data_IF_135614556473
#
_entry.id   IF_135614556473
#
_cell.length_a   1.000
_cell.length_b   1.000
_cell.length_c   1.000
_cell.angle_alpha   90.00
_cell.angle_beta   90.00
_cell.angle_gamma   90.00
#
_symmetry.space_group_name_H-M   'P 1'
#
loop_
_entity.id
_entity.type
_entity.pdbx_description
1 polymer ?
#
# COMPACT_ATOMS: atom_id res chain seq x y z
N UNK A 1 -0.70 -37.21 -9.09
CA UNK A 1 0.94 -36.22 -8.87
C UNK A 1 0.36 -34.81 -9.05
N UNK A 2 1.23 -34.77 -8.02
CA UNK A 2 0.36 -33.14 -7.70
C UNK A 2 2.18 -32.12 -8.88
N UNK A 3 1.36 -31.61 -10.07
CA UNK A 3 2.19 -30.77 -10.89
C UNK A 3 2.43 -29.38 -10.28
N UNK A 4 4.19 -29.58 -9.87
CA UNK A 4 4.30 -28.42 -8.76
C UNK A 4 4.55 -27.42 -9.68
N UNK A 5 4.72 -27.16 -11.17
CA UNK A 5 4.75 -26.05 -11.83
C UNK A 5 3.74 -25.15 -11.65
N UNK A 6 2.77 -26.05 -11.78
CA UNK A 6 1.37 -25.40 -11.75
C UNK A 6 0.93 -24.39 -11.02
N UNK A 7 1.72 -25.18 -9.85
CA UNK A 7 1.55 -24.66 -8.30
C UNK A 7 2.04 -23.65 -8.30
N UNK A 8 3.45 -23.55 -8.33
CA UNK A 8 4.52 -22.23 -9.00
C UNK A 8 3.91 -21.31 -9.42
N UNK A 9 3.20 -20.95 -10.61
CA UNK A 9 2.58 -20.33 -11.46
C UNK A 9 1.81 -19.42 -11.06
N UNK A 10 0.86 -20.35 -10.28
CA UNK A 10 -0.10 -19.88 -9.34
C UNK A 10 -0.18 -19.08 -8.21
N UNK A 11 1.25 -19.60 -7.23
CA UNK A 11 1.78 -18.89 -6.87
C UNK A 11 2.11 -17.61 -6.88
N UNK A 12 2.83 -17.52 -8.18
CA UNK A 12 3.45 -15.92 -8.56
C UNK A 12 2.38 -15.19 -9.24
N UNK A 13 1.34 -15.83 -9.91
CA UNK A 13 0.13 -15.02 -10.16
C UNK A 13 -0.79 -14.52 -9.06
N UNK A 14 -0.89 -14.90 -7.93
CA UNK A 14 -1.26 -14.54 -6.68
C UNK A 14 -0.45 -13.68 -6.02
N UNK A 15 0.45 -13.58 -5.94
CA UNK A 15 1.03 -12.89 -5.18
C UNK A 15 1.51 -11.43 -6.05
N UNK A 16 1.61 -11.57 -7.43
CA UNK A 16 1.09 -10.09 -8.36
C UNK A 16 0.35 -9.60 -7.91
N UNK A 17 -0.96 -10.42 -8.00
CA UNK A 17 -2.34 -9.95 -7.97
C UNK A 17 -2.47 -9.03 -6.28
N UNK A 18 -2.11 -9.48 -5.57
CA UNK A 18 -1.73 -8.87 -3.99
C UNK A 18 -1.11 -7.72 -3.84
N UNK A 19 -0.01 -7.77 -4.61
CA UNK A 19 0.92 -6.65 -4.59
C UNK A 19 -0.09 -5.90 -5.66
N UNK A 20 -0.75 -5.63 -6.53
CA UNK A 20 -1.28 -4.57 -7.68
C UNK A 20 -2.32 -4.19 -6.55
N UNK A 21 -3.08 -5.37 -5.63
CA UNK A 21 -4.38 -4.55 -4.89
C UNK A 21 -3.44 -3.41 -3.52
N UNK A 22 -2.62 -4.12 -3.09
CA UNK A 22 -1.43 -3.35 -2.40
C UNK A 22 -1.38 -1.84 -3.02
N UNK A 23 -0.69 -1.78 -3.96
CA UNK A 23 -0.47 -0.53 -4.81
C UNK A 23 -1.54 0.29 -5.26
N UNK A 24 -2.75 -0.46 -5.29
CA UNK A 24 -4.23 0.22 -5.61
C UNK A 24 -4.29 0.84 -4.09
N UNK A 25 -4.11 0.72 -3.24
CA UNK A 25 -4.62 1.14 -1.86
C UNK A 25 -3.85 2.48 -2.15
N UNK A 26 -2.26 2.02 -1.63
CA UNK A 26 -1.25 3.48 -1.88
C UNK A 26 -1.66 4.54 -2.52
N UNK A 27 -2.32 3.89 -4.26
CA UNK A 27 -2.63 5.12 -5.39
C UNK A 27 -3.63 5.69 -4.41
N UNK A 28 -4.80 4.91 -4.07
CA UNK A 28 -6.02 5.89 -4.02
C UNK A 28 -5.76 6.71 -2.36
N UNK A 29 -4.80 6.21 -1.42
CA UNK A 29 -4.20 7.02 -0.66
C UNK A 29 -3.50 8.49 -1.33
N UNK A 30 -3.05 8.23 -2.29
CA UNK A 30 -2.31 9.19 -3.05
C UNK A 30 -3.31 10.46 -3.44
N UNK A 31 -4.20 9.37 -4.30
CA UNK A 31 -5.19 10.53 -5.12
C UNK A 31 -6.62 11.22 -4.11
N UNK A 32 -5.87 10.66 -3.18
CA UNK A 32 -7.19 11.57 -1.99
C UNK A 32 -6.86 13.41 -2.02
N UNK A 33 -5.46 13.22 -2.21
CA UNK A 33 -4.84 14.72 -2.01
C UNK A 33 -5.05 15.13 -2.97
N UNK A 34 -5.20 14.53 -4.03
CA UNK A 34 -4.82 15.19 -6.01
C UNK A 34 -3.55 14.99 -6.25
N UNK A 35 -2.62 14.48 -5.40
CA UNK A 35 -0.85 14.40 -5.24
C UNK A 35 -0.27 13.09 -5.75
N UNK A 36 -0.73 12.15 -6.31
CA UNK A 36 -0.24 11.37 -7.26
C UNK A 36 0.70 11.31 -8.37
N UNK A 37 2.05 12.26 -8.21
CA UNK A 37 3.05 12.48 -8.98
C UNK A 37 3.82 11.31 -9.18
N UNK A 38 5.18 11.67 -9.27
CA UNK A 38 6.31 10.69 -9.74
C UNK A 38 6.97 10.48 -8.32
N UNK A 39 6.60 11.45 -6.81
CA UNK A 39 7.32 11.12 -6.08
C UNK A 39 6.77 10.10 -4.65
N UNK A 40 4.98 10.23 -5.24
CA UNK A 40 4.42 9.10 -4.62
C UNK A 40 4.24 8.30 -5.18
N UNK A 41 4.85 7.71 -6.61
CA UNK A 41 4.98 6.35 -6.82
C UNK A 41 6.36 6.18 -6.99
N UNK A 42 7.36 6.64 -6.90
CA UNK A 42 8.62 6.04 -6.52
C UNK A 42 8.46 5.40 -4.95
N UNK A 43 7.75 6.67 -3.74
CA UNK A 43 7.04 5.56 -2.53
C UNK A 43 6.58 4.40 -2.71
N UNK A 44 5.53 4.28 -3.38
CA UNK A 44 4.89 2.98 -3.82
C UNK A 44 5.84 1.90 -4.38
N UNK A 45 6.39 1.97 -5.32
CA UNK A 45 7.39 1.11 -5.84
C UNK A 45 8.93 0.51 -5.11
N UNK A 46 9.09 1.79 -4.32
CA UNK A 46 10.03 0.87 -3.50
C UNK A 46 9.36 0.44 -1.83
N UNK A 47 8.26 0.53 -1.77
CA UNK A 47 7.25 -0.87 -0.49
C UNK A 47 6.91 -1.70 -1.35
N UNK A 48 6.68 -2.06 -2.79
CA UNK A 48 6.86 -2.53 -3.25
C UNK A 48 8.16 -4.01 -3.30
N UNK A 49 8.97 -3.32 -3.44
CA UNK A 49 10.46 -4.02 -3.61
C UNK A 49 10.84 -4.59 -1.98
N UNK A 50 10.19 -4.01 -0.87
CA UNK A 50 10.28 -3.98 0.22
C UNK A 50 9.73 -5.50 0.91
N UNK A 51 8.36 -5.21 -0.04
CA UNK A 51 7.52 -6.54 0.60
C UNK A 51 7.94 -7.55 -0.68
N UNK A 52 8.73 -7.83 -1.34
CA UNK A 52 9.55 -9.09 -1.90
C UNK A 52 9.03 -9.01 -3.67
N UNK A 53 8.21 -7.55 -4.34
CA UNK A 53 8.37 -7.53 -5.88
C UNK A 53 9.10 -7.43 -6.24
N UNK A 54 9.47 -8.07 -7.41
CA UNK A 54 10.69 -8.11 -8.24
C UNK A 54 10.46 -6.63 -9.22
N UNK A 55 11.92 -6.28 -9.25
CA UNK A 55 11.78 -4.72 -9.65
C UNK A 55 11.78 -4.96 -11.32
N UNK A 56 11.45 -6.04 -12.15
CA UNK A 56 11.35 -6.22 -13.66
C UNK A 56 9.39 -6.17 -13.64
N UNK A 57 9.02 -6.18 -12.67
CA UNK A 57 7.27 -6.09 -12.59
C UNK A 57 6.87 -5.47 -12.04
N UNK A 58 7.71 -4.20 -11.50
CA UNK A 58 6.84 -3.17 -10.82
C UNK A 58 5.97 -2.38 -11.74
N UNK A 59 6.67 -1.88 -13.41
CA UNK A 59 5.53 -1.14 -14.38
C UNK A 59 4.08 -1.79 -14.43
N UNK A 60 4.40 -2.85 -14.19
CA UNK A 60 3.40 -4.06 -14.88
C UNK A 60 2.60 -3.96 -13.40
N UNK A 61 2.66 -4.08 -12.16
CA UNK A 61 1.95 -3.81 -11.73
C UNK A 61 1.64 -2.57 -10.96
N UNK A 62 1.94 -1.47 -10.89
CA UNK A 62 1.09 -0.50 -11.06
C UNK A 62 0.44 0.10 -12.01
N UNK A 63 0.80 -0.55 -13.44
CA UNK A 63 -0.35 -0.09 -14.57
C UNK A 63 -1.77 -1.07 -14.20
N UNK A 64 -1.51 -2.52 -13.65
CA UNK A 64 -2.60 -3.33 -13.05
C UNK A 64 -3.19 -2.15 -11.79
N UNK A 65 -2.49 -1.70 -11.14
CA UNK A 65 -3.27 -1.45 -10.03
C UNK A 65 -3.47 0.10 -10.37
N UNK A 66 -3.01 0.87 -10.99
CA UNK A 66 -4.05 2.04 -11.33
C UNK A 66 -4.92 1.56 -11.93
N UNK A 67 -5.33 0.79 -13.09
CA UNK A 67 -6.42 0.11 -13.69
C UNK A 67 -7.44 0.00 -12.18
N UNK A 68 -7.40 -0.84 -11.45
CA UNK A 68 -7.93 -1.69 -10.07
C UNK A 68 -8.50 -0.13 -8.95
N UNK A 69 -7.83 1.03 -9.32
CA UNK A 69 -8.06 1.51 -8.49
C UNK A 69 -9.08 2.67 -9.30
N UNK A 70 -8.81 2.66 -10.18
CA UNK A 70 -9.92 3.46 -11.02
C UNK A 70 -11.80 2.90 -11.13
N UNK A 71 -11.26 1.52 -11.69
CA UNK A 71 -12.93 0.62 -11.84
C UNK A 71 -13.42 0.44 -10.28
N UNK A 72 -12.79 0.68 -8.89
CA UNK A 72 -13.36 0.67 -7.70
C UNK A 72 -13.91 1.57 -7.49
N UNK A 73 -14.88 1.60 -6.16
CA UNK A 73 -15.46 2.83 -5.67
C UNK A 73 -15.33 2.92 -4.29
N UNK A 74 -14.91 1.58 -3.88
CA UNK A 74 -14.87 1.27 -2.23
C UNK A 74 -13.10 0.82 -1.94
N UNK A 75 -12.89 0.96 -1.23
CA UNK A 75 -11.51 1.23 0.15
C UNK A 75 -11.35 -0.12 0.44
N UNK A 76 -12.73 -0.97 0.48
CA UNK A 76 -12.55 -2.41 1.00
C UNK A 76 -12.34 -3.31 0.08
N UNK A 77 -12.43 -2.98 -1.16
CA UNK A 77 -11.83 -3.73 -2.14
C UNK A 77 -10.23 -4.50 -1.94
N UNK A 78 -9.30 -2.94 -1.91
CA UNK A 78 -8.30 -2.82 -1.34
C UNK A 78 -7.74 -3.29 -0.30
N UNK A 79 -8.07 -3.31 0.87
CA UNK A 79 -7.80 -3.46 2.74
C UNK A 79 -8.06 -4.77 2.63
N UNK A 80 -8.30 -5.75 1.95
CA UNK A 80 -9.15 -6.99 1.97
C UNK A 80 -7.55 -8.42 1.85
N UNK A 81 -6.92 -7.53 0.96
CA UNK A 81 -5.39 -8.12 0.96
C UNK A 81 -4.65 -8.00 2.17
N UNK A 82 -4.31 -6.41 2.89
CA UNK A 82 -3.33 -6.41 3.73
C UNK A 82 -4.18 -6.49 4.72
N UNK A 83 -5.32 -7.15 5.23
CA UNK A 83 -5.90 -6.97 6.56
C UNK A 83 -5.32 -8.56 6.54
N UNK A 84 -5.30 -9.75 5.64
CA UNK A 84 -4.68 -11.08 5.88
C UNK A 84 -3.35 -11.04 5.81
N UNK A 85 -2.40 -9.84 5.38
CA UNK A 85 -1.02 -9.69 5.16
C UNK A 85 0.03 -10.38 6.31
N UNK A 86 1.20 -10.93 6.44
CA UNK A 86 1.69 -10.88 7.67
C UNK A 86 2.36 -9.85 8.29
N UNK A 87 2.18 -9.04 9.65
CA UNK A 87 1.96 -7.99 10.40
C UNK A 87 3.29 -7.58 10.24
N UNK A 88 4.08 -7.87 9.80
CA UNK A 88 5.44 -7.15 9.37
C UNK A 88 5.31 -6.42 8.32
N UNK A 89 4.41 -7.22 6.81
CA UNK A 89 4.12 -6.52 6.05
C UNK A 89 3.18 -5.09 5.77
N UNK A 90 2.21 -5.08 6.90
CA UNK A 90 1.10 -4.54 7.59
C UNK A 90 1.89 -3.38 7.92
N UNK A 91 3.27 -3.43 9.01
CA UNK A 91 3.76 -2.51 9.18
C UNK A 91 4.48 -1.44 7.98
N UNK A 92 4.58 -1.96 7.01
CA UNK A 92 5.71 -1.71 5.71
C UNK A 92 4.52 -0.69 4.93
N UNK A 93 2.94 -1.24 4.96
CA UNK A 93 2.43 -0.51 4.15
C UNK A 93 1.87 0.43 4.75
N UNK A 94 1.65 0.51 5.98
CA UNK A 94 1.02 2.04 7.14
C UNK A 94 1.94 2.55 7.07
N UNK A 95 3.09 2.28 7.07
CA UNK A 95 4.67 3.55 7.14
C UNK A 95 4.95 3.83 5.62
N UNK A 96 4.19 2.99 4.43
CA UNK A 96 4.47 3.51 3.59
C UNK A 96 3.15 4.78 2.61
N UNK A 97 1.98 4.77 3.51
CA UNK A 97 0.66 5.18 3.94
C UNK A 97 0.91 6.51 4.53
N UNK A 98 1.93 6.67 5.28
CA UNK A 98 2.14 7.83 6.42
C UNK A 98 3.27 8.74 5.31
N UNK A 99 4.41 7.90 4.89
CA UNK A 99 5.10 8.84 3.86
C UNK A 99 4.23 9.65 2.74
N UNK A 100 3.30 8.51 2.20
CA UNK A 100 2.61 9.74 0.82
C UNK A 100 1.92 10.60 1.46
N UNK A 101 1.41 10.69 2.80
CA UNK A 101 0.31 11.48 3.06
C UNK A 101 1.36 12.99 3.64
N UNK A 102 2.69 12.65 4.36
CA UNK A 102 3.32 13.32 4.76
C UNK A 102 4.08 13.99 3.60
N UNK A 103 4.54 13.40 2.42
CA UNK A 103 4.99 13.59 1.43
C UNK A 103 5.03 15.26 0.64
N UNK A 104 3.81 15.55 0.92
CA UNK A 104 3.19 17.04 0.53
C UNK A 104 3.20 17.91 1.77
N UNK A 105 3.73 17.76 2.57
CA UNK A 105 4.00 19.22 3.92
C UNK A 105 2.50 19.30 4.30
N UNK A 106 1.29 18.75 4.02
CA UNK A 106 -0.26 19.34 4.11
C UNK A 106 -0.58 17.73 4.74
N UNK A 107 -0.36 17.45 6.02
CA UNK A 107 -0.86 16.11 6.63
C UNK A 107 -2.38 17.14 7.30
N UNK A 108 -3.62 17.20 6.14
CA UNK A 108 -4.60 17.95 6.15
C UNK A 108 -5.88 16.60 7.69
N UNK A 109 -6.88 17.25 7.71
CA UNK A 109 -7.92 16.39 8.24
C UNK A 109 -8.38 15.06 7.85
N UNK A 110 -8.37 15.33 6.30
CA UNK A 110 -9.12 14.16 5.53
C UNK A 110 -8.02 12.86 5.18
N UNK A 111 -6.61 13.20 5.35
CA UNK A 111 -5.25 12.00 5.96
C UNK A 111 -5.47 11.33 7.27
N UNK A 112 -6.04 12.23 7.97
CA UNK A 112 -6.20 11.49 9.50
C UNK A 112 -7.20 10.71 9.56
N UNK A 113 -8.48 11.24 9.01
CA UNK A 113 -9.77 10.29 8.96
C UNK A 113 -9.27 8.98 8.03
N UNK A 114 -8.90 9.01 6.72
CA UNK A 114 -8.63 7.89 6.34
C UNK A 114 -7.55 6.70 7.30
N UNK A 115 -6.32 7.39 7.64
CA UNK A 115 -5.88 6.88 8.60
C UNK A 115 -6.44 5.76 9.82
N UNK A 116 -7.16 6.63 10.41
CA UNK A 116 -8.11 5.95 11.25
C UNK A 116 -9.41 5.01 10.91
N UNK A 117 -9.83 5.15 9.60
CA UNK A 117 -10.60 4.00 9.03
C UNK A 117 -10.03 2.57 8.60
N UNK A 118 -8.73 3.27 7.95
CA UNK A 118 -7.63 2.17 7.86
C UNK A 118 -7.54 1.34 9.25
N UNK A 119 -7.16 1.40 10.22
CA UNK A 119 -6.32 1.48 11.41
C UNK A 119 -7.45 0.04 11.37
N UNK A 120 -8.68 0.75 11.98
CA UNK A 120 -10.11 -0.18 11.76
C UNK A 120 -9.87 -1.41 11.27
N UNK A 121 -10.16 -0.88 9.96
CA UNK A 121 -9.97 -2.42 8.57
C UNK A 121 -8.65 -2.75 8.35
N UNK A 122 -7.99 -2.77 8.97
CA UNK A 122 -6.54 -3.37 8.98
C UNK A 122 -6.42 -4.47 10.12
N UNK A 123 -6.99 -3.91 11.33
CA UNK A 123 -7.18 -4.52 12.62
C UNK A 123 -5.34 -4.27 13.29
N UNK A 124 -5.39 -2.70 12.86
CA UNK A 124 -4.07 -2.21 13.48
C UNK A 124 -4.77 -1.36 14.68
N UNK A 125 -3.97 -1.41 15.67
CA UNK A 125 -4.13 -0.58 16.78
C UNK A 125 -3.84 1.12 16.86
N UNK A 126 -4.17 1.31 17.50
CA UNK A 126 -4.44 2.99 17.45
C UNK A 126 -3.18 3.69 18.24
N UNK A 127 -2.63 3.22 18.97
CA UNK A 127 -1.30 2.94 19.24
C UNK A 127 -0.02 2.65 18.63
N UNK A 128 -0.02 1.65 17.81
CA UNK A 128 0.22 1.09 16.83
C UNK A 128 0.69 2.65 15.32
N UNK A 129 -0.62 2.56 15.08
CA UNK A 129 -0.47 3.34 13.86
C UNK A 129 -0.13 5.01 15.10
N UNK A 130 -0.44 5.72 16.31
CA UNK A 130 0.52 6.40 15.97
C UNK A 130 2.26 6.93 16.38
N UNK A 131 2.51 5.54 16.76
CA UNK A 131 3.65 4.77 16.92
C UNK A 131 4.62 5.36 15.00
N UNK A 132 3.53 4.24 14.34
CA UNK A 132 4.41 4.57 12.96
C UNK A 132 4.08 6.02 12.32
N UNK A 133 3.09 6.69 12.53
CA UNK A 133 2.68 8.24 12.45
C UNK A 133 4.39 8.98 12.50
N UNK A 134 4.20 9.12 13.60
CA UNK A 134 5.35 9.69 14.77
C UNK A 134 7.00 9.46 13.94
N UNK A 135 7.10 8.09 14.01
CA UNK A 135 8.64 7.61 12.85
C UNK A 135 8.80 7.73 11.53
N UNK A 136 7.57 8.12 10.89
CA UNK A 136 7.69 8.42 9.38
C UNK A 136 7.76 10.72 9.48
N UNK A 137 6.94 11.06 10.79
CA UNK A 137 7.18 12.69 10.77
C UNK A 137 8.69 12.99 10.88
N UNK A 138 9.53 11.95 11.91
CA UNK A 138 10.83 12.51 12.23
C UNK A 138 11.74 11.77 11.10
N UNK A 139 11.48 10.80 10.06
CA UNK A 139 12.26 10.73 8.88
C UNK A 139 12.20 11.68 8.09
N UNK A 140 11.21 12.17 7.37
CA UNK A 140 10.88 13.19 7.04
C UNK A 140 11.42 14.48 6.92
N UNK A 141 11.82 14.90 8.50
CA UNK A 141 11.93 16.15 9.08
C UNK A 141 13.45 15.83 9.04
N UNK A 142 14.43 15.05 8.70
CA UNK A 142 16.05 14.61 8.47
C UNK A 142 16.07 15.03 7.20
#
# INVERSE_FOLDING_TARGET
MINFFKDKEQDIENNEKSYSKIAALLIHAAKIDENYEEKEKEIIKKTLIELGAKNSNLDKIIIEASAIEENSNQILDFTREVKNAPNTDKIKIIESLWKIIYSNHNADMYETNLMRRLGGLLYIDAKTMGDLKTKIKKELKT
#
